data_IF_483419553904
#
_entry.id   IF_483419553904
#
_cell.length_a   1.000
_cell.length_b   1.000
_cell.length_c   1.000
_cell.angle_alpha   90.00
_cell.angle_beta   90.00
_cell.angle_gamma   90.00
#
_symmetry.space_group_name_H-M   'P 1'
#
loop_
_entity.id
_entity.type
_entity.pdbx_description
1 polymer ?
#
# COMPACT_ATOMS: atom_id res chain seq x y z
N UNK A 1 12.65 6.86 -7.41
CA UNK A 1 11.66 5.50 -7.28
C UNK A 1 13.06 4.79 -7.10
N UNK A 2 12.75 3.50 -6.36
CA UNK A 2 13.67 2.34 -6.07
C UNK A 2 12.66 0.99 -5.92
N UNK A 3 12.61 0.38 -6.58
CA UNK A 3 12.00 -0.96 -6.14
C UNK A 3 13.05 -1.98 -6.32
N UNK A 4 12.17 -2.92 -4.94
CA UNK A 4 13.00 -4.27 -4.23
C UNK A 4 12.01 -5.37 -4.74
N UNK A 5 12.22 -6.29 -5.15
CA UNK A 5 11.48 -7.26 -4.87
C UNK A 5 12.26 -8.29 -3.81
N UNK A 6 11.07 -8.83 -3.17
CA UNK A 6 11.40 -9.70 -1.93
C UNK A 6 10.06 -10.76 -2.10
N UNK A 7 10.65 -12.08 -2.10
CA UNK A 7 10.65 -13.55 -2.22
C UNK A 7 9.96 -14.14 -1.28
N UNK A 8 8.98 -14.24 0.03
CA UNK A 8 8.59 -14.82 0.45
C UNK A 8 7.22 -15.41 0.35
N UNK A 9 7.55 -16.92 0.94
CA UNK A 9 5.87 -17.77 0.85
C UNK A 9 5.60 -18.24 0.12
N UNK A 10 6.69 -18.23 -1.46
CA UNK A 10 6.22 -18.28 -3.09
C UNK A 10 5.70 -17.48 -3.60
N UNK A 11 5.60 -16.75 -2.91
CA UNK A 11 4.98 -14.51 -3.54
C UNK A 11 6.13 -14.10 -3.70
N UNK A 12 6.35 -13.08 -4.56
CA UNK A 12 7.06 -12.03 -4.92
C UNK A 12 6.38 -10.96 -4.92
N UNK A 13 6.88 -9.44 -4.00
CA UNK A 13 6.52 -8.33 -3.47
C UNK A 13 7.21 -7.52 -3.70
N UNK A 14 6.56 -6.50 -4.47
CA UNK A 14 7.52 -5.03 -5.29
C UNK A 14 7.44 -4.68 -3.63
N UNK A 15 8.40 -4.36 -3.25
CA UNK A 15 8.56 -2.96 -2.73
C UNK A 15 9.20 -1.67 -3.18
N UNK A 16 8.53 -0.45 -2.91
CA UNK A 16 8.81 0.87 -3.64
C UNK A 16 9.20 1.52 -2.96
N UNK A 17 10.66 2.63 -2.72
CA UNK A 17 10.29 3.29 -1.53
C UNK A 17 10.47 4.77 -2.65
N UNK A 18 10.42 5.88 -2.15
CA UNK A 18 10.85 7.15 -3.12
C UNK A 18 10.75 8.68 -1.98
N UNK A 19 11.67 9.47 -2.07
CA UNK A 19 11.39 10.57 -1.37
C UNK A 19 10.47 11.96 -2.30
N UNK A 20 9.83 10.94 -3.31
CA UNK A 20 9.12 12.09 -4.39
C UNK A 20 7.42 11.66 -4.45
N UNK A 21 6.78 12.20 -4.75
CA UNK A 21 5.03 11.88 -4.56
C UNK A 21 5.28 10.93 -6.03
N UNK A 22 4.70 9.63 -5.70
CA UNK A 22 4.71 8.69 -6.45
C UNK A 22 2.93 8.35 -6.91
N UNK A 23 2.20 8.62 -6.18
CA UNK A 23 0.52 8.71 -6.13
C UNK A 23 0.04 9.75 -5.87
N UNK A 24 -0.59 10.93 -6.51
CA UNK A 24 -1.48 12.09 -6.57
C UNK A 24 -2.51 11.92 -6.97
N UNK A 25 -3.17 10.93 -8.02
CA UNK A 25 -4.21 11.32 -8.36
C UNK A 25 -4.76 9.59 -8.54
N UNK A 26 -5.10 9.53 -9.34
CA UNK A 26 -5.89 7.51 -9.90
C UNK A 26 -5.16 7.51 -11.04
N UNK A 27 -4.45 8.58 -11.88
CA UNK A 27 -3.89 8.56 -12.62
C UNK A 27 -2.15 8.22 -12.62
N UNK A 28 -1.83 8.40 -12.03
CA UNK A 28 -0.24 8.57 -11.45
C UNK A 28 -0.65 7.01 -10.77
N UNK A 29 -2.03 6.62 -9.80
CA UNK A 29 -1.35 5.83 -8.98
C UNK A 29 -1.61 4.10 -10.00
N UNK A 30 -2.66 4.31 -11.26
CA UNK A 30 -2.33 2.85 -12.47
C UNK A 30 -1.12 2.91 -13.13
N UNK A 31 -0.40 4.33 -13.54
CA UNK A 31 0.99 4.39 -13.68
C UNK A 31 1.91 3.66 -13.00
N UNK A 32 1.83 3.86 -11.69
CA UNK A 32 2.33 2.66 -10.90
C UNK A 32 2.45 1.64 -10.74
N UNK A 33 0.93 1.25 -10.74
CA UNK A 33 0.96 -0.21 -11.05
C UNK A 33 1.50 -0.88 -11.91
N UNK A 34 1.64 -0.38 -13.67
CA UNK A 34 1.73 -0.74 -14.99
C UNK A 34 3.12 -0.75 -14.64
N UNK A 35 4.16 0.12 -14.03
CA UNK A 35 5.40 0.71 -14.14
C UNK A 35 6.02 -0.65 -12.98
N UNK A 36 5.82 -0.93 -12.00
CA UNK A 36 6.03 -2.16 -10.82
C UNK A 36 5.61 -3.44 -11.58
N UNK A 37 4.06 -3.64 -12.38
CA UNK A 37 4.06 -4.65 -12.99
C UNK A 37 5.08 -5.03 -14.39
N UNK A 38 5.32 -4.14 -14.97
CA UNK A 38 6.32 -4.35 -15.82
C UNK A 38 7.52 -4.38 -16.00
N UNK A 39 8.14 -3.90 -14.47
CA UNK A 39 9.53 -4.11 -14.42
C UNK A 39 10.00 -5.37 -13.74
N UNK A 40 8.76 -6.08 -12.77
CA UNK A 40 8.97 -6.81 -11.70
C UNK A 40 8.22 -8.46 -11.70
N UNK A 41 7.30 -8.03 -12.75
CA UNK A 41 5.58 -8.79 -12.65
C UNK A 41 5.08 -8.94 -11.66
N UNK A 42 5.33 -8.51 -10.34
CA UNK A 42 4.56 -8.59 -9.18
C UNK A 42 3.59 -7.79 -9.18
N UNK A 43 1.90 -8.48 -8.19
CA UNK A 43 0.95 -8.25 -8.25
C UNK A 43 0.50 -7.85 -6.73
N UNK A 44 1.26 -8.18 -5.89
CA UNK A 44 1.76 -7.65 -4.56
C UNK A 44 2.62 -6.16 -4.47
N UNK A 45 2.38 -5.14 -3.93
CA UNK A 45 2.80 -3.47 -3.97
C UNK A 45 3.15 -3.35 -2.62
N UNK A 46 3.83 -2.76 -2.37
CA UNK A 46 4.34 -2.33 -1.02
C UNK A 46 4.95 -0.91 -1.25
N UNK A 47 4.29 0.70 -0.63
CA UNK A 47 5.10 2.17 -1.25
C UNK A 47 5.26 2.78 0.23
N UNK A 48 6.04 3.32 0.39
CA UNK A 48 6.31 4.26 1.48
C UNK A 48 5.00 5.15 1.93
N UNK A 49 4.78 5.57 3.00
CA UNK A 49 3.72 6.25 2.69
C UNK A 49 4.22 7.90 2.22
N UNK A 50 5.24 7.92 2.73
CA UNK A 50 5.57 9.62 1.65
C UNK A 50 5.72 10.19 -0.04
N UNK A 51 5.57 8.86 0.14
CA UNK A 51 5.68 8.90 -2.02
C UNK A 51 3.91 8.99 -2.23
N UNK A 52 2.59 9.01 -1.46
CA UNK A 52 1.61 9.05 -1.47
C UNK A 52 1.41 10.51 -1.08
N UNK A 53 0.67 11.70 -1.91
CA UNK A 53 0.19 12.75 -1.52
C UNK A 53 -0.98 12.86 -0.18
N UNK A 54 -0.66 13.85 0.87
CA UNK A 54 -1.49 13.85 2.00
C UNK A 54 -2.75 13.84 1.66
N UNK A 55 -3.45 14.20 0.47
CA UNK A 55 -5.27 13.94 0.51
C UNK A 55 -5.74 12.57 0.33
N UNK A 56 -4.71 11.65 -0.12
CA UNK A 56 -5.12 10.68 0.22
C UNK A 56 -5.39 10.04 1.32
N UNK A 57 -4.97 10.62 2.71
CA UNK A 57 -4.90 10.38 4.16
C UNK A 57 -6.26 11.15 4.83
N UNK A 58 -6.96 12.10 3.69
CA UNK A 58 -8.10 12.74 4.27
C UNK A 58 -9.35 12.12 3.54
N UNK A 59 -9.74 11.32 4.72
CA UNK A 59 -11.18 10.53 3.56
C UNK A 59 -11.74 11.80 3.37
N UNK A 60 -12.49 12.58 3.51
CA UNK A 60 -13.10 13.36 3.07
C UNK A 60 -12.91 13.90 1.55
N UNK A 61 -11.58 13.64 1.14
CA UNK A 61 -11.18 13.99 -0.32
C UNK A 61 -11.76 12.97 -1.52
N UNK A 62 -12.44 11.78 -0.55
CA UNK A 62 -12.78 10.14 -1.33
C UNK A 62 -11.52 9.37 -2.20
N UNK A 63 -10.73 10.18 -2.24
CA UNK A 63 -9.11 10.09 -3.36
C UNK A 63 -8.67 8.52 -2.76
N UNK A 64 -8.99 8.49 -1.65
CA UNK A 64 -8.28 7.08 -1.50
C UNK A 64 -8.87 6.41 -2.10
N UNK A 65 -10.37 5.70 -1.75
CA UNK A 65 -11.38 5.00 -2.09
C UNK A 65 -11.40 5.04 -3.41
N UNK A 66 -11.40 5.89 -4.39
CA UNK A 66 -11.13 5.51 -6.33
C UNK A 66 -9.31 5.20 -6.02
N UNK A 67 -8.66 5.90 -5.42
CA UNK A 67 -7.17 5.00 -5.66
C UNK A 67 -7.48 2.96 -5.66
N UNK A 68 -7.42 3.20 -3.87
CA UNK A 68 -7.89 1.37 -3.23
C UNK A 68 -8.75 0.71 -4.18
N UNK A 69 -9.75 1.02 -4.69
CA UNK A 69 -11.04 0.25 -5.86
C UNK A 69 -10.16 0.03 -7.06
N UNK A 70 -9.02 0.80 -8.08
CA UNK A 70 -8.35 0.75 -8.92
C UNK A 70 -7.20 -0.27 -8.52
N UNK A 71 -6.60 -0.53 -7.74
CA UNK A 71 -6.25 -1.61 -7.27
C UNK A 71 -6.43 -2.94 -7.18
N UNK A 72 -7.76 -3.08 -5.92
CA UNK A 72 -8.28 -4.21 -6.44
C UNK A 72 -8.94 -4.49 -7.89
N UNK A 73 -9.80 -3.73 -8.60
CA UNK A 73 -10.21 -4.05 -9.63
C UNK A 73 -9.05 -4.64 -10.85
N UNK A 74 -7.47 -4.21 -10.12
CA UNK A 74 -6.29 -4.43 -11.03
C UNK A 74 -6.25 -5.70 -10.73
N UNK A 75 -6.33 -6.17 -9.58
CA UNK A 75 -5.99 -7.62 -8.80
C UNK A 75 -4.90 -7.44 -8.25
N UNK A 76 -4.46 -5.78 -8.02
CA UNK A 76 -3.30 -5.35 -6.99
C UNK A 76 -3.59 -5.99 -5.47
N UNK A 77 -3.36 -6.16 -5.20
CA UNK A 77 -2.82 -6.20 -3.24
C UNK A 77 -1.84 -5.00 -2.83
N UNK A 78 -2.18 -4.26 -1.90
CA UNK A 78 -1.52 -2.81 -1.99
C UNK A 78 -1.03 -2.76 -0.45
N UNK A 79 -0.16 -2.60 -0.04
CA UNK A 79 0.25 -2.11 1.04
C UNK A 79 1.29 -0.85 1.51
N UNK A 80 0.64 -0.18 2.05
CA UNK A 80 1.22 1.42 2.61
C UNK A 80 2.44 1.28 3.83
N UNK A 81 3.07 1.75 3.79
CA UNK A 81 4.10 1.35 5.36
C UNK A 81 4.91 2.69 5.41
N UNK A 82 4.93 3.02 6.88
CA UNK A 82 5.47 4.00 7.05
C UNK A 82 4.82 4.65 8.64
N UNK A 83 5.18 6.07 9.54
CA UNK A 83 5.02 6.23 10.33
C UNK A 83 3.21 7.14 10.05
N UNK A 84 2.18 6.38 10.96
CA UNK A 84 0.89 6.63 10.67
C UNK A 84 0.52 7.62 12.19
N UNK A 85 1.85 7.63 13.51
CA UNK A 85 1.30 7.98 14.49
C UNK A 85 0.85 9.84 14.69
N UNK A 86 1.28 10.29 13.65
CA UNK A 86 0.84 11.85 13.58
C UNK A 86 -0.70 11.91 13.34
N UNK A 87 -1.48 10.86 12.35
CA UNK A 87 -2.77 10.62 11.99
C UNK A 87 -3.66 10.50 13.42
N UNK A 88 -4.34 11.35 13.83
CA UNK A 88 -4.92 11.33 15.09
C UNK A 88 -7.01 11.12 14.72
N UNK A 89 -6.95 11.60 13.49
CA UNK A 89 -9.02 11.76 13.41
C UNK A 89 -9.16 10.43 12.92
N UNK A 90 -10.35 9.81 14.30
CA UNK A 90 -10.84 8.65 14.29
C UNK A 90 -11.47 7.94 12.92
N UNK A 91 -11.98 8.20 11.92
CA UNK A 91 -12.57 8.23 10.83
C UNK A 91 -11.48 6.90 10.10
N UNK A 92 -9.74 7.44 10.00
CA UNK A 92 -9.02 7.42 9.14
C UNK A 92 -8.06 6.19 10.05
N UNK A 93 -7.99 5.79 11.67
CA UNK A 93 -7.81 5.10 12.00
C UNK A 93 -8.46 3.71 11.97
N UNK A 94 -9.84 4.06 12.26
CA UNK A 94 -10.77 3.02 11.92
C UNK A 94 -10.64 2.45 10.46
N UNK A 95 -10.57 3.23 9.58
CA UNK A 95 -10.11 2.54 8.28
C UNK A 95 -9.14 1.80 8.01
N UNK A 96 -7.80 2.43 8.42
CA UNK A 96 -6.89 1.44 8.70
C UNK A 96 -6.50 0.29 9.41
N UNK A 97 -7.37 0.48 10.32
CA UNK A 97 -7.81 -0.87 11.32
C UNK A 97 -8.60 -2.00 10.31
N UNK A 98 -9.65 -1.25 10.03
CA UNK A 98 -10.52 -2.09 9.15
C UNK A 98 -9.98 -3.12 7.62
N UNK A 99 -8.87 -2.24 7.18
CA UNK A 99 -8.26 -2.50 6.06
C UNK A 99 -7.04 -3.46 6.28
N UNK A 100 -6.50 -3.08 7.28
CA UNK A 100 -5.38 -4.41 8.14
C UNK A 100 -5.90 -5.43 8.32
N UNK A 101 -7.31 -5.73 8.57
CA UNK A 101 -8.32 -6.90 8.69
C UNK A 101 -8.93 -7.84 7.42
N UNK A 102 -8.91 -6.99 6.29
CA UNK A 102 -8.95 -7.42 5.15
C UNK A 102 -7.88 -8.41 4.20
N UNK A 103 -8.13 -8.12 2.62
CA UNK A 103 -7.09 -9.33 2.33
C UNK A 103 -6.40 -8.13 0.95
N UNK A 104 -6.83 -7.26 0.59
CA UNK A 104 -6.31 -6.66 -0.21
C UNK A 104 -5.61 -5.39 0.02
N UNK A 105 -5.44 -4.64 1.26
CA UNK A 105 -5.09 -3.35 1.19
C UNK A 105 -4.99 -3.17 2.75
N UNK A 106 -3.57 -2.80 2.91
CA UNK A 106 -2.92 -3.03 4.15
C UNK A 106 -1.71 -1.58 4.63
N UNK A 107 -1.73 -1.29 5.96
CA UNK A 107 -1.19 0.35 6.45
C UNK A 107 -0.52 -0.74 7.42
N UNK A 108 0.67 -0.32 6.96
CA UNK A 108 1.67 -0.88 8.39
C UNK A 108 2.83 -0.29 8.42
N UNK A 109 3.71 -0.36 9.63
CA UNK A 109 4.47 0.87 10.38
C UNK A 109 5.63 0.93 9.66
N UNK A 110 5.97 -0.67 9.09
CA UNK A 110 7.27 -0.64 8.25
C UNK A 110 7.23 -1.48 6.78
N UNK A 111 8.01 -1.66 6.12
CA UNK A 111 8.11 -2.54 4.95
C UNK A 111 8.24 -3.99 5.29
N UNK A 112 9.07 -4.42 6.32
CA UNK A 112 8.75 -5.78 6.92
C UNK A 112 7.32 -6.00 6.92
N UNK A 113 6.89 -5.27 7.93
CA UNK A 113 5.54 -5.79 7.94
C UNK A 113 4.34 -5.64 6.78
N UNK A 114 5.01 -4.86 6.00
CA UNK A 114 3.71 -4.80 4.63
C UNK A 114 4.00 -6.16 3.87
N UNK A 115 5.35 -6.55 4.11
CA UNK A 115 5.68 -7.87 3.27
C UNK A 115 4.39 -8.74 4.01
N UNK A 116 4.85 -8.91 5.38
CA UNK A 116 4.34 -9.80 6.33
C UNK A 116 2.74 -10.35 5.50
N UNK A 117 2.22 -9.07 5.98
CA UNK A 117 0.86 -8.41 5.48
C UNK A 117 0.03 -9.36 4.03
N UNK A 118 1.13 -9.24 3.48
CA UNK A 118 1.16 -9.18 1.63
C UNK A 118 1.15 -10.98 1.34
N UNK A 119 2.64 -11.27 2.29
CA UNK A 119 2.88 -12.92 2.55
C UNK A 119 1.70 -13.50 3.17
N UNK A 120 0.77 -13.28 3.34
CA UNK A 120 -0.19 -14.22 4.70
C UNK A 120 0.31 -14.26 6.06
N UNK A 121 1.88 -14.06 6.27
CA UNK A 121 2.50 -14.00 7.64
C UNK A 121 2.01 -13.84 8.37
N UNK A 122 1.09 -13.04 8.58
CA UNK A 122 0.27 -12.24 10.05
C UNK A 122 0.51 -13.37 11.15
N UNK A 123 1.24 -12.80 12.16
CA UNK A 123 1.67 -13.53 13.06
C UNK A 123 0.25 -13.54 13.82
N UNK A 124 -0.54 -14.52 14.03
CA UNK A 124 -1.76 -14.85 14.66
C UNK A 124 -1.03 -14.79 16.00
N UNK A 125 -0.79 -13.52 17.09
CA UNK A 125 -0.79 -13.22 18.22
C UNK A 125 -2.19 -13.69 18.72
N UNK A 126 -1.95 -14.91 19.77
CA UNK A 126 -2.65 -15.63 20.55
C UNK A 126 -3.09 -14.90 21.38
#
# INVERSE_FOLDING_TARGET
>A
MKTEVIKKNNMEIAVVSSDELLITDVRSALDLIMTVQYETGCTNIAVNKEAIVNDFFVLSTCLAGEILQKFINYGVRFAIYGDFSKYTSKPLKDFMYESNKGKDIFFQPTASLAVDKLCGCAKNKR
#
